data_IF_652712783776
#
_entry.id   IF_652712783776
#
_cell.length_a   1.000
_cell.length_b   1.000
_cell.length_c   1.000
_cell.angle_alpha   90.00
_cell.angle_beta   90.00
_cell.angle_gamma   90.00
#
_symmetry.space_group_name_H-M   'P 1'
#
loop_
_entity.id
_entity.type
_entity.pdbx_description
1 polymer ?
#
# COMPACT_ATOMS: atom_id res chain seq x y z
N UNK A 1 -29.82 -15.65 54.85
CA UNK A 1 -28.82 -14.29 54.46
C UNK A 1 -27.35 -15.60 53.64
N UNK A 2 -26.99 -16.88 54.10
CA UNK A 2 -26.21 -17.79 53.77
C UNK A 2 -26.51 -18.74 52.84
N UNK A 3 -27.51 -18.95 52.25
CA UNK A 3 -28.02 -19.58 51.20
C UNK A 3 -28.54 -18.58 49.96
N UNK A 4 -28.36 -17.77 49.68
CA UNK A 4 -28.61 -16.96 48.88
C UNK A 4 -27.24 -16.56 47.97
N UNK A 5 -26.42 -16.24 48.81
CA UNK A 5 -25.56 -15.65 48.67
C UNK A 5 -24.51 -17.03 47.33
N UNK A 6 -24.78 -18.65 47.67
CA UNK A 6 -24.09 -19.30 47.36
C UNK A 6 -24.64 -19.43 46.09
N UNK A 7 -26.41 -19.06 45.65
CA UNK A 7 -27.13 -19.16 44.21
C UNK A 7 -26.33 -17.95 43.59
N UNK A 8 -26.01 -17.32 43.91
CA UNK A 8 -25.66 -15.96 42.78
C UNK A 8 -24.18 -16.15 42.33
N UNK A 9 -23.33 -16.67 43.08
CA UNK A 9 -22.01 -17.41 42.89
C UNK A 9 -21.62 -18.41 41.83
N UNK A 10 -22.74 -19.37 41.58
CA UNK A 10 -22.80 -20.22 40.83
C UNK A 10 -23.73 -19.85 39.58
N UNK A 11 -24.68 -18.55 39.08
CA UNK A 11 -24.89 -18.57 37.93
C UNK A 11 -23.90 -17.28 37.43
N UNK A 12 -22.83 -16.72 38.15
CA UNK A 12 -22.00 -15.84 38.04
C UNK A 12 -20.71 -16.90 36.97
N UNK A 13 -20.39 -17.89 37.52
CA UNK A 13 -19.46 -18.98 37.14
C UNK A 13 -19.74 -19.97 35.38
N UNK A 14 -21.50 -19.76 35.44
CA UNK A 14 -22.03 -20.59 34.03
C UNK A 14 -21.87 -19.49 32.77
N UNK A 15 -21.88 -18.23 33.46
CA UNK A 15 -22.08 -17.34 31.96
C UNK A 15 -20.62 -16.69 31.94
N UNK A 16 -19.74 -17.03 32.67
CA UNK A 16 -17.98 -16.44 31.78
C UNK A 16 -17.62 -18.03 31.40
N UNK A 17 -18.55 -19.33 30.78
CA UNK A 17 -17.84 -20.15 29.80
C UNK A 17 -18.75 -20.34 28.38
N UNK A 18 -19.66 -18.91 28.17
CA UNK A 18 -20.41 -19.02 27.03
C UNK A 18 -19.87 -18.17 25.36
N UNK A 19 -18.88 -17.49 25.94
CA UNK A 19 -18.27 -15.99 25.23
C UNK A 19 -16.78 -16.58 24.21
N UNK A 20 -16.43 -18.09 24.56
CA UNK A 20 -14.92 -18.13 24.07
C UNK A 20 -15.20 -19.13 23.01
N UNK A 21 -16.26 -18.91 22.04
CA UNK A 21 -15.93 -20.29 20.77
C UNK A 21 -16.78 -19.07 19.59
N UNK A 22 -16.12 -17.94 19.32
CA UNK A 22 -15.73 -17.80 17.49
C UNK A 22 -14.50 -17.02 17.49
N UNK A 23 -13.31 -17.54 17.98
CA UNK A 23 -11.81 -17.11 17.72
C UNK A 23 -12.15 -18.09 16.33
N UNK A 24 -12.85 -17.84 15.36
CA UNK A 24 -12.93 -18.10 14.08
C UNK A 24 -11.16 -18.11 13.92
N UNK A 25 -10.61 -19.07 13.62
CA UNK A 25 -8.95 -19.37 12.58
C UNK A 25 -9.63 -18.14 11.84
N UNK A 26 -8.77 -17.14 12.06
CA UNK A 26 -8.19 -16.25 10.78
C UNK A 26 -7.66 -17.27 10.43
N UNK A 27 -7.81 -17.55 9.23
CA UNK A 27 -7.14 -18.36 8.30
C UNK A 27 -5.60 -16.95 7.55
N UNK A 28 -5.06 -17.45 7.68
CA UNK A 28 -3.94 -16.28 7.26
C UNK A 28 -4.69 -15.24 6.33
N UNK A 29 -5.18 -13.89 6.68
CA UNK A 29 -5.90 -12.93 5.73
C UNK A 29 -5.05 -13.54 4.56
N UNK A 30 -5.63 -14.11 3.71
CA UNK A 30 -5.17 -14.24 2.16
C UNK A 30 -5.06 -12.73 1.69
N UNK A 31 -4.03 -11.96 2.14
CA UNK A 31 -3.70 -10.44 1.99
C UNK A 31 -3.80 -10.16 0.58
N UNK A 32 -4.45 -9.73 -0.19
CA UNK A 32 -5.22 -9.33 -1.45
C UNK A 32 -3.33 -9.07 -1.72
N UNK A 33 -2.57 -9.57 -2.72
CA UNK A 33 -1.58 -9.33 -3.40
C UNK A 33 -1.10 -8.31 -3.28
N UNK A 34 -1.67 -6.58 -3.27
CA UNK A 34 -1.76 -5.63 -3.13
C UNK A 34 -1.73 -5.26 -1.63
N UNK A 35 -1.27 -6.15 -0.48
CA UNK A 35 -1.85 -5.44 1.06
C UNK A 35 -0.02 -4.60 0.88
N UNK A 36 0.80 -5.34 0.52
CA UNK A 36 2.13 -4.72 0.97
C UNK A 36 2.24 -3.15 0.27
N UNK A 37 1.62 -3.13 -0.31
CA UNK A 37 1.89 -1.61 -1.44
C UNK A 37 1.65 -0.92 -0.53
N UNK A 38 2.11 0.13 -0.64
CA UNK A 38 1.91 1.74 0.64
C UNK A 38 0.28 2.02 0.72
N UNK A 39 -0.40 2.58 1.20
CA UNK A 39 -1.74 2.68 1.54
C UNK A 39 -2.48 3.72 0.37
N UNK A 40 -1.45 4.66 -0.68
CA UNK A 40 -1.90 5.58 -1.11
C UNK A 40 -0.42 5.41 -2.21
N UNK A 41 -1.08 4.87 -3.27
CA UNK A 41 -0.18 5.40 -4.69
C UNK A 41 -0.35 6.91 -5.33
N UNK A 42 1.10 7.31 -5.51
CA UNK A 42 0.89 8.66 -6.13
C UNK A 42 1.21 8.38 -7.71
N UNK A 43 1.08 9.41 -8.24
CA UNK A 43 1.16 9.76 -9.60
C UNK A 43 0.11 8.97 -10.73
N UNK A 44 -1.07 8.78 -10.16
CA UNK A 44 -2.09 8.02 -10.87
C UNK A 44 -2.15 6.51 -10.80
N UNK A 45 -1.58 6.15 -10.28
CA UNK A 45 -1.01 4.34 -10.40
C UNK A 45 -1.90 3.87 -9.17
N UNK A 46 -2.54 4.35 -8.49
CA UNK A 46 -3.56 3.88 -7.52
C UNK A 46 -5.02 3.00 -8.09
N UNK A 47 -4.77 3.26 -9.61
CA UNK A 47 -5.99 2.22 -10.34
C UNK A 47 -5.45 0.80 -11.00
N UNK A 48 -3.89 1.03 -10.71
CA UNK A 48 -3.04 0.05 -11.18
C UNK A 48 -2.90 -0.84 -10.08
N UNK A 49 -3.57 -0.88 -8.81
CA UNK A 49 -3.12 -1.29 -7.36
C UNK A 49 -3.27 -3.11 -7.82
N UNK A 50 -4.67 -3.57 -8.39
CA UNK A 50 -4.91 -5.10 -8.39
C UNK A 50 -4.08 -5.50 -9.95
N UNK A 51 -4.12 -4.74 -10.52
CA UNK A 51 -3.61 -5.43 -11.42
C UNK A 51 -1.80 -5.42 -11.52
N UNK A 52 -1.11 -4.96 -10.22
CA UNK A 52 0.38 -4.91 -10.25
C UNK A 52 0.42 -5.22 -8.65
N UNK A 53 -0.55 -5.71 -8.44
CA UNK A 53 -0.17 -6.02 -6.77
C UNK A 53 1.28 -6.80 -6.74
N UNK A 54 1.74 -7.99 -7.92
CA UNK A 54 2.27 -8.86 -7.75
C UNK A 54 3.68 -8.25 -7.98
N UNK A 55 4.59 -6.88 -7.57
CA UNK A 55 4.92 -5.75 -7.36
C UNK A 55 5.40 -6.40 -5.63
N UNK A 56 4.13 -6.46 -4.92
CA UNK A 56 4.53 -7.18 -3.93
C UNK A 56 5.00 -8.45 -3.40
N UNK A 57 5.33 -9.22 -4.58
CA UNK A 57 6.00 -11.04 -4.41
C UNK A 57 7.80 -10.85 -3.90
N UNK A 58 8.02 -10.08 -3.67
CA UNK A 58 9.65 -9.52 -4.22
C UNK A 58 9.84 -9.08 -5.13
N UNK A 59 9.00 -8.83 -6.30
CA UNK A 59 9.48 -9.15 -7.98
C UNK A 59 10.06 -7.87 -7.83
N UNK A 60 11.68 -7.70 -7.91
CA UNK A 60 12.13 -6.55 -8.00
C UNK A 60 12.48 -6.18 -9.15
N UNK A 61 12.51 -6.83 -10.16
CA UNK A 61 12.24 -6.59 -12.15
C UNK A 61 11.16 -6.87 -12.63
N UNK A 62 11.29 -5.51 -13.34
CA UNK A 62 10.08 -5.28 -14.05
C UNK A 62 8.89 -4.92 -13.26
N UNK A 63 9.28 -4.74 -11.77
CA UNK A 63 8.01 -4.41 -10.95
C UNK A 63 7.08 -2.73 -11.06
N UNK A 64 7.79 -2.22 -11.79
CA UNK A 64 7.29 -1.11 -12.57
C UNK A 64 7.10 -1.00 -13.99
N UNK A 65 5.83 -1.08 -14.24
CA UNK A 65 5.66 -1.25 -16.02
C UNK A 65 6.17 0.05 -16.54
N UNK A 66 7.05 0.45 -17.64
CA UNK A 66 7.22 1.73 -17.99
C UNK A 66 5.69 2.41 -18.71
N UNK A 67 5.27 3.69 -18.42
CA UNK A 67 4.15 4.15 -18.60
C UNK A 67 2.79 3.81 -17.35
N UNK A 68 3.23 3.32 -16.53
CA UNK A 68 2.30 3.08 -15.27
C UNK A 68 1.36 4.11 -14.81
N UNK A 69 1.94 5.00 -14.89
CA UNK A 69 1.66 6.53 -14.54
C UNK A 69 0.85 7.35 -15.86
N UNK A 70 1.33 6.31 -17.18
CA UNK A 70 0.74 7.57 -18.43
C UNK A 70 -0.77 6.89 -18.14
N UNK A 71 -1.77 7.70 -18.04
CA UNK A 71 -3.22 7.61 -17.98
C UNK A 71 -3.57 7.90 -19.41
N UNK A 72 -2.95 7.54 -20.67
CA UNK A 72 -3.40 7.25 -22.56
C UNK A 72 -3.69 8.69 -22.60
N UNK A 73 -3.03 9.59 -21.59
CA UNK A 73 -2.55 11.11 -21.88
C UNK A 73 -3.95 11.90 -21.73
N UNK A 74 -5.12 11.33 -20.78
CA UNK A 74 -5.99 11.74 -20.27
C UNK A 74 -5.77 12.72 -19.06
N UNK A 75 -4.75 12.28 -18.04
CA UNK A 75 -4.11 13.35 -17.24
C UNK A 75 -3.06 13.56 -17.44
N UNK A 76 -2.22 14.02 -16.55
CA UNK A 76 -0.84 14.42 -16.65
C UNK A 76 -0.60 14.51 -14.92
N UNK A 77 -0.05 13.44 -13.87
CA UNK A 77 0.19 13.12 -13.26
C UNK A 77 0.94 14.31 -12.19
N UNK A 78 1.95 14.59 -13.15
CA UNK A 78 3.24 15.33 -12.23
C UNK A 78 2.73 17.03 -13.09
N UNK A 79 1.81 17.21 -13.52
CA UNK A 79 1.02 18.60 -13.93
C UNK A 79 0.88 19.52 -12.59
N UNK A 80 0.56 18.90 -11.83
CA UNK A 80 0.44 19.73 -10.31
C UNK A 80 1.45 20.14 -9.42
N UNK A 81 2.23 18.86 -9.89
CA UNK A 81 3.95 19.24 -8.67
C UNK A 81 4.96 20.10 -8.85
N UNK A 82 4.69 20.37 -7.67
CA UNK A 82 5.94 21.38 -7.34
C UNK A 82 7.75 20.37 -7.43
N UNK A 83 8.40 20.88 -8.45
CA UNK A 83 9.97 20.10 -8.43
C UNK A 83 10.59 21.26 -7.58
N UNK A 84 11.84 20.36 -6.54
CA UNK A 84 11.88 18.69 -6.87
C UNK A 84 11.39 17.89 -5.90
N UNK A 85 10.71 17.21 -6.52
CA UNK A 85 10.12 15.73 -6.14
C UNK A 85 10.65 14.85 -5.50
N UNK A 86 9.97 14.30 -4.73
CA UNK A 86 10.43 13.27 -3.55
C UNK A 86 9.62 12.13 -3.56
N UNK A 87 10.35 10.99 -4.27
CA UNK A 87 9.71 9.59 -5.00
C UNK A 87 10.06 8.77 -3.54
N UNK A 88 9.19 7.85 -3.58
CA UNK A 88 8.82 7.30 -3.06
C UNK A 88 8.68 5.59 -3.39
N UNK A 89 9.02 4.57 -2.40
CA UNK A 89 8.79 3.14 -2.76
C UNK A 89 7.27 2.73 -2.00
N UNK A 90 6.98 2.40 -3.43
CA UNK A 90 5.64 1.34 -3.69
C UNK A 90 5.21 0.53 -2.53
N UNK A 91 5.91 -0.22 -1.95
CA UNK A 91 5.73 -1.05 -1.07
C UNK A 91 5.95 -0.47 0.35
N UNK A 92 7.33 0.21 0.89
CA UNK A 92 7.22 0.66 2.13
C UNK A 92 7.26 2.17 2.23
N UNK A 93 6.71 2.82 1.65
CA UNK A 93 6.35 4.63 1.52
C UNK A 93 7.42 5.71 1.64
N UNK A 94 9.17 4.66 2.13
CA UNK A 94 9.70 5.75 2.05
C UNK A 94 10.64 6.48 0.80
N UNK A 95 11.06 7.76 1.14
CA UNK A 95 11.49 8.49 0.39
C UNK A 95 12.93 7.70 -0.32
N UNK A 96 12.60 7.65 -1.86
CA UNK A 96 13.80 6.85 -2.66
C UNK A 96 14.87 7.84 -2.99
N UNK A 97 14.30 8.78 -3.63
CA UNK A 97 15.17 9.67 -3.92
C UNK A 97 14.45 11.05 -4.83
N UNK A 98 15.21 12.06 -4.93
CA UNK A 98 14.95 13.64 -5.23
C UNK A 98 14.57 13.87 -6.26
N UNK A 99 14.04 14.51 -7.45
CA UNK A 99 14.26 14.82 -8.77
C UNK A 99 13.04 15.90 -9.22
N UNK A 100 13.29 16.62 -10.47
CA UNK A 100 14.99 16.72 -10.81
C UNK A 100 15.78 17.74 -9.89
N UNK A 101 17.09 17.44 -10.28
CA UNK A 101 18.34 17.52 -9.37
C UNK A 101 19.28 18.74 -10.87
N UNK A 102 19.66 19.48 -10.54
CA UNK A 102 20.18 19.82 -11.88
C UNK A 102 19.73 20.25 -13.22
N UNK A 103 19.04 20.28 -13.47
CA UNK A 103 17.72 20.13 -14.89
C UNK A 103 16.33 20.40 -14.42
N UNK A 104 15.66 20.90 -15.88
CA UNK A 104 14.74 21.31 -15.36
C UNK A 104 13.31 20.30 -15.57
N UNK A 105 12.22 20.41 -15.13
CA UNK A 105 11.49 19.69 -15.07
C UNK A 105 10.85 19.17 -16.13
N UNK A 106 10.65 20.00 -17.62
CA UNK A 106 10.48 19.08 -18.37
C UNK A 106 11.88 18.25 -18.96
N UNK A 107 12.58 18.83 -19.07
CA UNK A 107 13.70 17.56 -19.25
C UNK A 107 13.59 16.07 -18.20
N UNK A 108 13.30 16.28 -17.32
CA UNK A 108 13.56 15.20 -16.44
C UNK A 108 11.98 14.33 -16.94
N UNK A 109 10.75 14.90 -17.34
CA UNK A 109 9.81 14.30 -17.64
C UNK A 109 9.88 13.63 -19.26
N UNK A 110 10.42 14.38 -19.90
CA UNK A 110 11.15 13.87 -21.30
C UNK A 110 11.86 12.91 -21.09
N UNK A 111 13.46 12.47 -20.49
CA UNK A 111 14.19 11.25 -20.35
C UNK A 111 13.49 10.40 -19.32
N UNK A 112 12.23 10.53 -18.35
CA UNK A 112 11.14 9.49 -17.79
C UNK A 112 10.55 8.48 -18.92
N UNK A 113 9.48 9.49 -19.54
CA UNK A 113 9.04 9.15 -21.15
C UNK A 113 10.04 7.95 -21.09
N UNK A 114 10.97 8.36 -22.20
CA UNK A 114 11.85 7.51 -22.72
C UNK A 114 12.69 6.56 -22.05
N UNK A 115 12.82 6.59 -21.08
CA UNK A 115 13.66 5.27 -20.25
C UNK A 115 13.07 4.68 -19.40
N UNK A 116 11.61 5.28 -19.11
CA UNK A 116 10.74 4.46 -18.58
C UNK A 116 10.67 5.06 -16.95
N UNK A 117 9.44 5.03 -16.02
CA UNK A 117 9.67 5.35 -14.61
C UNK A 117 10.05 4.56 -13.71
N UNK A 118 11.01 5.08 -12.78
CA UNK A 118 12.33 5.60 -12.59
C UNK A 118 12.88 4.19 -11.64
N UNK A 119 13.42 3.46 -12.47
CA UNK A 119 14.33 1.86 -12.27
C UNK A 119 15.82 2.36 -12.55
N UNK A 120 15.51 3.71 -13.17
CA UNK A 120 17.50 3.81 -13.05
C UNK A 120 17.80 5.38 -12.64
N UNK A 121 16.85 5.35 -11.67
CA UNK A 121 16.93 6.83 -10.66
C UNK A 121 17.43 6.35 -9.28
N UNK A 122 17.46 4.92 -8.82
CA UNK A 122 18.06 4.46 -7.96
C UNK A 122 19.57 4.19 -8.45
#
# INVERSE_FOLDING_TARGET
IRKVVAQVAVIAAMIFSLVAVAGGILSPVDRSANECLAPELRFNVERLRVEHGYVCCKNEHYAEPRGAYDCDGACDPLAELEPPIIFYDSQCGIPLYKAPVGRSFEEFLTESHHHGWPKWLR
#
